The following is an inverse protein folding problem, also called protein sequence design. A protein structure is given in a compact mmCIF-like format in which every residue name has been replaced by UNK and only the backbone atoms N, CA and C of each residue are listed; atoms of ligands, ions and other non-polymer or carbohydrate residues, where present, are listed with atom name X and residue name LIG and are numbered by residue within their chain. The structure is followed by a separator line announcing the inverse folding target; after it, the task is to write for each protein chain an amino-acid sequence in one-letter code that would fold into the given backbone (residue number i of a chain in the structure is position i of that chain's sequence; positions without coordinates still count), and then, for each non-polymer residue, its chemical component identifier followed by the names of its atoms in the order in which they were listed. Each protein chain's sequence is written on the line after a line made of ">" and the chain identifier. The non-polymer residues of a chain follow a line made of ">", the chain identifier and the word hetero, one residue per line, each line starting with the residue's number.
data_IF_851544052962
#
_entry.id   IF_851544052962
#
_cell.length_a   1.000
_cell.length_b   1.000
_cell.length_c   1.000
_cell.angle_alpha   90.00
_cell.angle_beta   90.00
_cell.angle_gamma   90.00
#
_symmetry.space_group_name_H-M   'P 1'
#
loop_
_entity.id
_entity.type
_entity.pdbx_description
1 polymer ?
#
# COMPACT_ATOMS: atom_id res chain seq x y z
N UNK A 1 0.10 -6.20 27.41
CA UNK A 1 -0.39 -4.76 27.34
C UNK A 1 -1.30 -4.94 26.32
N UNK A 2 -2.65 -4.49 26.58
CA UNK A 2 -3.42 -4.32 25.45
C UNK A 2 -3.61 -3.17 24.89
N UNK A 3 -3.54 -3.00 23.72
CA UNK A 3 -3.75 -1.76 22.57
C UNK A 3 -5.51 -1.73 21.74
N UNK A 4 -5.68 -0.81 21.51
CA UNK A 4 -7.09 -0.68 21.30
C UNK A 4 -6.79 -0.20 19.40
N UNK A 5 -7.41 -0.55 18.90
CA UNK A 5 -7.27 0.23 17.49
C UNK A 5 -8.89 0.19 16.72
N UNK A 6 -9.50 0.77 16.04
CA UNK A 6 -10.58 0.93 15.42
C UNK A 6 -9.85 -0.19 13.83
N UNK A 7 -9.12 -0.24 13.76
CA UNK A 7 -9.03 -0.79 12.50
C UNK A 7 -7.14 -1.50 12.79
N UNK A 8 -7.18 -2.69 12.49
CA UNK A 8 -6.20 -3.73 12.43
C UNK A 8 -5.52 -4.35 10.85
N UNK A 9 -4.83 -4.10 10.33
CA UNK A 9 -4.46 -4.63 9.27
C UNK A 9 -3.48 -5.12 9.06
N UNK A 10 -3.29 -6.45 8.35
CA UNK A 10 -2.27 -7.40 8.94
C UNK A 10 -1.79 -7.66 7.50
N UNK A 11 -0.22 -7.46 7.29
CA UNK A 11 0.43 -7.28 6.48
C UNK A 11 0.83 -6.58 6.24
N UNK A 12 2.03 -5.72 5.86
CA UNK A 12 2.63 -4.59 5.19
C UNK A 12 2.97 -4.62 3.88
N UNK A 13 2.25 -5.35 2.88
CA UNK A 13 2.24 -5.68 1.68
C UNK A 13 2.16 -4.23 0.67
N UNK A 14 1.54 -4.42 -0.51
CA UNK A 14 1.26 -3.17 -1.50
C UNK A 14 -0.06 -2.49 -0.56
N UNK A 15 -1.64 -4.11 -0.59
CA UNK A 15 -2.45 -3.58 0.05
C UNK A 15 -2.85 -3.13 1.02
N UNK A 16 -1.72 -4.15 2.21
CA UNK A 16 -2.09 -3.27 3.59
C UNK A 16 -1.68 -1.99 3.68
N UNK A 17 -1.14 -1.32 2.86
CA UNK A 17 -0.28 0.06 3.09
C UNK A 17 -1.09 0.82 2.65
N UNK A 18 -1.92 0.13 1.34
CA UNK A 18 -3.14 1.44 0.68
C UNK A 18 -4.26 1.56 1.82
N UNK A 19 -4.31 -0.29 2.53
CA UNK A 19 -5.69 0.00 3.45
C UNK A 19 -5.76 0.48 4.38
N UNK A 20 -4.29 0.57 5.20
CA UNK A 20 -4.33 1.19 6.46
C UNK A 20 -3.78 2.97 6.17
N UNK A 21 -2.73 3.37 4.69
CA UNK A 21 -2.94 4.77 4.63
C UNK A 21 -4.83 5.31 4.87
N UNK A 22 -5.98 4.44 3.91
CA UNK A 22 -6.32 5.29 3.72
C UNK A 22 -7.61 4.88 5.31
N UNK A 23 -8.08 3.75 5.63
CA UNK A 23 -8.38 3.89 7.13
C UNK A 23 -8.23 4.54 8.02
N UNK A 24 -6.67 5.57 8.27
CA UNK A 24 -5.93 6.58 8.86
C UNK A 24 -6.28 7.88 8.28
N UNK A 25 -6.69 7.83 7.51
CA UNK A 25 -6.75 9.43 6.54
C UNK A 25 -8.03 9.23 6.63
N UNK A 26 -9.14 8.51 6.84
CA UNK A 26 -10.76 8.43 7.02
C UNK A 26 -10.47 8.93 8.57
N UNK A 27 -9.70 8.88 9.88
CA UNK A 27 -9.88 9.18 10.86
C UNK A 27 -9.99 7.60 11.79
N UNK A 28 -9.43 7.19 11.39
CA UNK A 28 -9.65 5.70 12.45
C UNK A 28 -8.08 5.42 12.89
N UNK A 29 -8.40 5.21 14.04
CA UNK A 29 -6.90 4.93 14.62
C UNK A 29 -6.35 3.45 14.43
N UNK A 30 -5.85 3.14 13.44
CA UNK A 30 -5.60 2.47 12.71
C UNK A 30 -4.10 1.78 13.08
N UNK A 31 -3.89 0.18 13.65
CA UNK A 31 -2.80 -0.41 13.30
C UNK A 31 -2.22 -1.07 12.23
N UNK A 32 -0.98 -0.83 11.87
CA UNK A 32 -0.46 -2.01 10.40
C UNK A 32 0.34 -2.86 11.06
N UNK A 33 0.04 -4.10 11.02
CA UNK A 33 0.81 -5.54 11.86
C UNK A 33 1.59 -6.04 10.65
N UNK A 34 3.18 -6.10 10.37
CA UNK A 34 4.10 -7.00 9.63
C UNK A 34 4.87 -7.67 10.38
N UNK A 35 5.34 -8.85 9.52
CA UNK A 35 6.09 -9.49 10.21
C UNK A 35 7.52 -8.55 10.15
N UNK A 36 8.13 -7.85 9.34
CA UNK A 36 9.30 -7.60 9.16
C UNK A 36 8.87 -5.76 8.46
N UNK A 37 9.70 -4.83 9.72
CA UNK A 37 9.56 -3.61 9.21
C UNK A 37 10.04 -3.28 8.05
N UNK A 38 11.47 -3.87 7.58
CA UNK A 38 12.48 -3.79 6.88
C UNK A 38 11.54 -4.42 5.28
N UNK A 39 10.62 -4.85 5.46
CA UNK A 39 10.15 -5.51 4.08
C UNK A 39 8.54 -4.58 3.81
N UNK A 40 8.59 -3.43 4.04
CA UNK A 40 7.34 -2.69 3.91
C UNK A 40 7.44 -2.39 2.65
N UNK A 41 5.76 -2.73 2.06
CA UNK A 41 5.95 -2.61 -0.10
C UNK A 41 7.09 -3.39 -0.93
N UNK A 42 7.59 -4.11 0.07
CA UNK A 42 8.57 -4.94 -0.57
C UNK A 42 8.21 -5.19 -2.25
N UNK A 43 9.11 -4.56 -3.61
CA UNK A 43 8.95 -5.13 -4.40
C UNK A 43 9.37 -6.76 -4.48
N UNK A 44 8.50 -7.83 -4.66
CA UNK A 44 9.03 -9.11 -4.20
C UNK A 44 9.07 -9.44 -5.88
N UNK A 45 8.46 -8.89 -7.14
CA UNK A 45 8.93 -9.27 -8.75
C UNK A 45 9.59 -8.38 -9.50
N UNK A 46 8.47 -8.05 -10.15
CA UNK A 46 8.67 -6.93 -11.36
C UNK A 46 9.02 -5.90 -10.48
N UNK A 47 10.59 -4.77 -10.55
CA UNK A 47 10.56 -3.71 -10.49
C UNK A 47 9.63 -2.75 -11.39
N UNK A 48 8.47 -2.79 -11.64
CA UNK A 48 7.50 -2.14 -12.31
C UNK A 48 6.16 -1.90 -11.99
N UNK A 49 5.72 -0.88 -11.75
CA UNK A 49 4.33 -0.63 -11.66
C UNK A 49 3.48 0.15 -12.79
N UNK A 50 2.05 0.04 -12.55
CA UNK A 50 1.48 0.16 -14.37
C UNK A 50 1.70 -1.15 -15.20
N UNK A 51 0.90 -0.84 -16.38
CA UNK A 51 0.88 -1.53 -17.47
C UNK A 51 -0.16 -2.15 -17.84
N UNK A 52 -0.67 -2.30 -19.23
CA UNK A 52 -2.31 -2.31 -19.95
C UNK A 52 -3.46 -1.99 -18.91
N UNK A 53 -3.89 -2.90 -17.64
CA UNK A 53 -5.24 -2.92 -16.82
C UNK A 53 -4.55 -1.98 -15.72
N UNK A 54 -2.94 -2.33 -15.02
CA UNK A 54 -2.58 -2.35 -14.14
C UNK A 54 -2.08 -0.45 -13.77
N UNK A 55 -1.55 -0.27 -14.99
CA UNK A 55 -1.75 1.19 -14.83
C UNK A 55 -3.03 2.38 -14.52
N UNK A 56 -4.14 1.78 -15.18
CA UNK A 56 -5.48 2.68 -14.88
C UNK A 56 -5.43 2.26 -13.67
N UNK A 57 -5.94 1.30 -13.05
CA UNK A 57 -5.61 1.07 -11.06
C UNK A 57 -4.67 1.65 -10.57
N UNK A 58 -3.63 1.98 -10.80
CA UNK A 58 -2.77 2.79 -10.32
C UNK A 58 -3.40 4.70 -10.76
N UNK A 59 -3.73 4.85 -11.66
CA UNK A 59 -4.15 6.11 -11.47
C UNK A 59 -6.16 5.98 -10.63
N UNK A 60 -6.36 4.91 -10.90
CA UNK A 60 -7.89 5.04 -9.89
C UNK A 60 -7.54 5.29 -8.35
N UNK A 61 -6.66 4.66 -8.14
CA UNK A 61 -6.23 4.83 -6.73
C UNK A 61 -5.40 5.88 -6.08
N UNK A 62 -4.91 6.31 -7.08
CA UNK A 62 -4.22 7.81 -6.59
C UNK A 62 -5.51 8.78 -6.81
N UNK A 63 -6.40 9.01 -8.06
CA UNK A 63 -7.63 9.67 -7.90
C UNK A 63 -8.37 9.24 -6.49
N UNK A 64 -8.59 8.24 -6.24
CA UNK A 64 -9.39 7.82 -4.76
C UNK A 64 -8.19 8.20 -3.21
N UNK A 65 -7.05 8.75 -3.55
CA UNK A 65 -6.19 9.49 -2.68
C UNK A 65 -4.96 8.49 -1.74
N UNK A 66 -5.27 7.45 -2.41
CA UNK A 66 -4.03 6.34 -2.21
C UNK A 66 -2.56 6.98 -2.80
N UNK A 67 -1.59 6.08 -2.54
CA UNK A 67 0.08 6.31 -2.30
C UNK A 67 0.89 5.78 -4.01
N UNK A 68 0.40 5.08 -4.03
CA UNK A 68 1.05 4.09 -5.18
C UNK A 68 1.41 4.80 -6.56
N UNK A 69 0.63 5.43 -6.69
CA UNK A 69 1.15 6.37 -7.85
C UNK A 69 2.17 7.47 -7.52
N UNK A 70 1.97 8.38 -6.52
CA UNK A 70 2.98 9.20 -5.96
C UNK A 70 4.13 8.62 -5.32
N UNK A 71 4.42 7.24 -4.86
CA UNK A 71 5.66 6.59 -4.57
C UNK A 71 6.22 6.36 -5.94
N UNK A 72 5.87 6.02 -6.72
CA UNK A 72 5.89 5.40 -8.12
C UNK A 72 6.31 6.67 -8.47
N UNK A 73 6.10 7.97 -8.77
CA UNK A 73 6.53 8.91 -9.67
C UNK A 73 7.97 9.39 -8.82
N UNK A 74 8.26 9.06 -7.27
CA UNK A 74 9.21 9.80 -6.60
C UNK A 74 10.32 8.76 -6.66
N UNK A 75 10.23 7.63 -7.15
CA UNK A 75 11.09 6.43 -7.45
C UNK A 75 11.06 6.02 -8.71
N UNK A 76 10.13 5.93 -10.00
CA UNK A 76 10.59 5.84 -11.04
C UNK A 76 12.08 5.72 -11.78
N UNK A 77 12.43 5.02 -12.31
CA UNK A 77 13.93 5.25 -13.15
C UNK A 77 13.37 5.59 -14.54
N UNK A 78 12.25 4.74 -14.86
CA UNK A 78 11.67 5.16 -16.33
C UNK A 78 10.11 4.64 -16.67
N UNK A 79 9.59 6.63 -17.37
CA UNK A 79 8.54 5.78 -17.58
C UNK A 79 7.99 5.85 -19.55
N UNK A 80 7.16 4.85 -19.42
CA UNK A 80 6.67 4.97 -20.81
C UNK A 80 4.94 5.01 -21.15
N UNK A 81 3.93 5.24 -21.89
CA UNK A 81 3.07 4.79 -22.48
C UNK A 81 3.11 3.63 -23.39
N UNK A 82 2.56 2.99 -22.99
CA UNK A 82 1.87 1.43 -23.80
C UNK A 82 0.81 1.54 -24.55
N UNK A 83 0.64 0.94 -25.85
CA UNK A 83 -0.39 1.35 -26.95
C UNK A 83 -0.76 2.67 -27.32
N UNK A 84 0.54 3.69 -27.56
CA UNK A 84 0.55 4.83 -27.89
C UNK A 84 0.24 4.77 -29.62
N UNK A 85 0.26 3.81 -30.26
CA UNK A 85 -0.11 3.98 -31.53
C UNK A 85 -2.01 3.74 -31.83
N UNK A 86 -2.59 3.40 -30.46
CA UNK A 86 -4.23 3.35 -30.48
C UNK A 86 -4.60 4.15 -29.98
N UNK A 87 -5.83 4.40 -30.14
CA UNK A 87 -6.81 5.62 -29.05
C UNK A 87 -6.40 5.27 -27.86
N UNK A 88 -6.63 6.39 -27.42
CA UNK A 88 -6.57 6.85 -25.88
C UNK A 88 -7.36 5.77 -24.67
N UNK A 89 -8.29 5.23 -25.18
CA UNK A 89 -8.75 3.96 -24.46
C UNK A 89 -8.19 3.02 -24.51
N UNK A 90 -7.06 2.55 -24.80
CA UNK A 90 -6.15 1.97 -24.28
C UNK A 90 -4.93 1.83 -24.52
N UNK A 91 -4.65 2.89 -23.94
CA UNK A 91 -3.19 3.79 -23.98
C UNK A 91 -3.15 3.24 -21.69
N UNK A 92 -1.86 3.19 -21.62
CA UNK A 92 -1.69 2.65 -20.35
C UNK A 92 -0.44 3.13 -19.91
N UNK A 93 0.02 3.91 -18.65
CA UNK A 93 1.37 3.70 -18.27
C UNK A 93 2.00 2.87 -17.64
N UNK A 94 3.19 3.10 -18.17
CA UNK A 94 4.29 1.79 -17.12
C UNK A 94 5.29 2.23 -16.61
N UNK A 95 5.71 2.26 -14.94
CA UNK A 95 7.19 2.69 -14.78
C UNK A 95 7.60 1.87 -14.46
N UNK A 96 8.86 1.63 -14.89
CA UNK A 96 10.37 1.10 -14.08
C UNK A 96 10.61 1.89 -12.71
N UNK A 97 10.65 1.11 -11.37
CA UNK A 97 10.93 1.58 -10.19
C UNK A 97 12.14 1.34 -9.59
N UNK A 98 12.89 2.29 -9.20
CA UNK A 98 13.67 1.93 -8.27
C UNK A 98 13.20 0.44 -6.97
N UNK A 99 13.55 -0.49 -6.73
CA UNK A 99 13.09 -1.46 -5.54
C UNK A 99 13.21 -0.89 -4.61
N UNK A 100 14.67 -0.65 -3.88
CA UNK A 100 14.72 -0.40 -2.67
C UNK A 100 14.21 1.20 -2.26
N UNK A 101 13.93 2.53 -3.18
CA UNK A 101 13.59 3.58 -3.48
C UNK A 101 12.48 3.38 -2.91
N UNK A 102 11.25 2.78 -3.86
CA UNK A 102 10.05 2.39 -3.59
C UNK A 102 9.97 1.91 -2.14
N UNK A 103 10.17 0.83 -2.00
CA UNK A 103 10.51 1.04 -0.35
C UNK A 103 10.56 1.86 0.37
N UNK A 104 11.87 2.31 0.60
CA UNK A 104 11.61 3.38 1.95
C UNK A 104 10.78 4.58 1.75
N UNK A 105 10.18 5.27 0.09
CA UNK A 105 9.69 6.16 0.09
C UNK A 105 8.04 5.57 0.72
N UNK A 106 7.42 4.45 0.74
CA UNK A 106 6.11 3.51 0.91
C UNK A 106 6.34 3.69 2.52
N UNK A 107 7.85 2.85 3.03
CA UNK A 107 7.78 3.27 4.08
C UNK A 107 7.65 4.30 5.11
N UNK A 108 8.74 5.58 4.50
CA UNK A 108 8.18 6.52 5.25
C UNK A 108 7.00 7.37 5.25
N UNK A 109 5.87 7.00 3.94
CA UNK A 109 4.67 7.56 3.88
C UNK A 109 4.19 6.74 4.97
N UNK A 110 3.99 5.31 5.18
CA UNK A 110 2.84 4.87 6.47
C UNK A 110 3.55 5.26 7.82
N UNK A 111 4.97 5.19 7.67
CA UNK A 111 5.68 5.50 9.25
C UNK A 111 5.08 7.02 9.96
N UNK A 112 4.97 7.89 8.70
CA UNK A 112 4.47 9.55 9.09
C UNK A 112 3.14 9.58 8.84
N UNK A 113 2.14 8.76 8.76
CA UNK A 113 0.88 9.01 8.65
C UNK A 113 0.04 9.01 10.27
N UNK A 114 -0.29 10.38 10.21
CA UNK A 114 -1.70 10.59 11.04
C UNK A 114 -2.54 9.67 11.35
N UNK A 115 -2.70 8.93 12.74
CA UNK A 115 -3.74 7.82 13.26
C UNK A 115 -3.02 6.64 12.49
N UNK A 116 -1.82 6.25 12.43
CA UNK A 116 -1.08 4.67 11.60
C UNK A 116 0.19 4.58 12.76
N UNK A 117 -0.43 3.34 13.45
CA UNK A 117 0.90 2.72 14.18
C UNK A 117 1.52 1.57 13.63
N UNK A 118 2.13 1.45 12.84
CA UNK A 118 2.90 0.42 12.35
C UNK A 118 3.88 -0.71 13.46
N UNK A 119 3.77 -1.63 13.73
CA UNK A 119 4.13 -2.27 14.34
C UNK A 119 4.33 -3.92 14.09
N UNK A 120 5.80 -4.16 14.16
CA UNK A 120 6.35 -5.49 13.92
C UNK A 120 5.82 -6.82 14.96
N UNK A 121 4.91 -7.51 14.40
CA UNK A 121 4.30 -8.26 15.46
C UNK A 121 3.54 -9.23 14.52
N UNK A 122 3.78 -10.58 14.68
CA UNK A 122 3.14 -11.64 14.29
C UNK A 122 1.69 -11.42 14.63
N UNK A 123 0.50 -11.48 13.62
CA UNK A 123 -1.04 -11.79 13.84
C UNK A 123 -1.55 -13.54 14.45
N UNK A 124 -1.74 -14.13 15.21
CA UNK A 124 -1.89 -15.56 15.34
C UNK A 124 -2.44 -16.27 15.07
N UNK A 125 -4.15 -15.00 15.77
CA UNK A 125 -5.25 -15.93 15.79
C UNK A 125 -6.50 -14.04 15.49
N UNK A 126 -7.31 -14.37 14.99
CA UNK A 126 -8.39 -13.51 14.22
C UNK A 126 -9.24 -13.83 16.08
N UNK A 127 -9.81 -12.71 16.95
CA UNK A 127 -10.75 -12.85 17.85
C UNK A 127 -12.05 -12.50 17.17
N UNK A 128 -12.54 -13.48 17.48
CA UNK A 128 -14.53 -13.42 17.30
C UNK A 128 -15.85 -13.79 18.23
N UNK A 129 -16.31 -12.75 18.48
CA UNK A 129 -17.66 -12.77 18.90
C UNK A 129 -18.41 -12.81 18.47
N UNK A 130 -19.92 -14.04 18.32
CA UNK A 130 -20.50 -14.15 17.32
C UNK A 130 -19.72 -14.42 15.92
N UNK A 131 -20.84 -13.43 15.01
CA UNK A 131 -20.33 -13.22 13.75
C UNK A 131 -19.61 -11.51 13.75
N UNK A 132 -18.80 -11.55 14.88
CA UNK A 132 -18.03 -10.22 15.08
C UNK A 132 -17.03 -10.52 15.45
N UNK A 133 -15.48 -9.84 14.51
CA UNK A 133 -14.29 -9.79 14.59
C UNK A 133 -14.16 -8.42 15.59
N UNK A 134 -13.24 -9.21 17.03
CA UNK A 134 -13.23 -8.39 18.05
C UNK A 134 -12.21 -7.81 18.28
N UNK A 135 -10.98 -8.30 17.58
CA UNK A 135 -9.50 -8.00 17.70
C UNK A 135 -8.41 -9.50 17.46
N UNK A 136 -7.23 -9.39 17.48
CA UNK A 136 -6.34 -10.34 17.26
C UNK A 136 -5.32 -10.83 18.42
N UNK A 137 -5.17 -11.93 18.52
CA UNK A 137 -3.91 -12.33 19.19
C UNK A 137 -2.65 -12.86 18.20
#
# INVERSE_FOLDING_TARGET
>A
MEYHFDVLVVGAGHAGCEAALAAARMGASTALLTLNLDTIAQMSCNPAIGGLAKGQLVREIDALGGEMARVTDQTGIQFRMLNTRKGPAVQSPRAQADKKLYQFAMKRVVEGQANLTVRQELAESLLVEGDKAVGMA
#
